data_IF_454232217545
#
_entry.id   IF_454232217545
#
_cell.length_a   1.000
_cell.length_b   1.000
_cell.length_c   1.000
_cell.angle_alpha   90.00
_cell.angle_beta   90.00
_cell.angle_gamma   90.00
#
_symmetry.space_group_name_H-M   'P 1'
#
loop_
_entity.id
_entity.type
_entity.pdbx_description
1 polymer ?
#
# COMPACT_ATOMS: atom_id res chain seq x y z
N UNK A 1 -2.05 -36.49 -10.41
CA UNK A 1 -2.37 -36.81 -9.05
C UNK A 1 -2.47 -38.00 -8.16
N UNK A 2 -2.06 -38.94 -8.88
CA UNK A 2 -1.79 -40.33 -8.16
C UNK A 2 -0.55 -40.67 -7.24
N UNK A 3 0.75 -39.60 -8.42
CA UNK A 3 2.18 -40.01 -7.93
C UNK A 3 2.47 -38.85 -6.71
N UNK A 4 2.12 -37.67 -6.44
CA UNK A 4 2.34 -36.34 -5.70
C UNK A 4 1.92 -37.40 -4.24
N UNK A 5 0.88 -37.87 -4.07
CA UNK A 5 0.20 -38.12 -2.64
C UNK A 5 1.65 -39.55 -2.03
N UNK A 6 1.66 -40.46 -3.13
CA UNK A 6 2.75 -41.33 -2.58
C UNK A 6 4.18 -41.38 -1.96
N UNK A 7 4.47 -40.21 -2.68
CA UNK A 7 5.90 -39.39 -2.01
C UNK A 7 5.59 -38.87 -0.89
N UNK A 8 4.37 -37.89 -0.66
CA UNK A 8 4.52 -37.37 0.88
C UNK A 8 4.16 -38.16 1.80
N UNK A 9 3.21 -39.11 1.60
CA UNK A 9 2.95 -40.25 2.39
C UNK A 9 4.75 -40.89 2.88
N UNK A 10 4.86 -41.49 1.83
CA UNK A 10 6.54 -42.17 1.96
C UNK A 10 7.43 -40.98 3.15
N UNK A 11 7.29 -39.44 2.95
CA UNK A 11 7.91 -38.88 4.04
C UNK A 11 7.30 -38.68 5.27
N UNK A 12 6.13 -38.53 5.36
CA UNK A 12 5.62 -38.97 6.69
C UNK A 12 5.71 -40.14 7.55
N UNK A 13 5.86 -41.13 6.55
CA UNK A 13 5.96 -42.64 7.68
C UNK A 13 7.32 -42.57 7.94
N UNK A 14 8.53 -41.50 6.95
CA UNK A 14 9.70 -42.10 7.22
C UNK A 14 9.78 -40.29 8.80
N UNK A 15 9.28 -40.16 9.04
CA UNK A 15 9.02 -38.88 9.92
C UNK A 15 10.11 -38.32 9.92
N UNK A 16 10.24 -37.91 8.42
CA UNK A 16 11.47 -36.59 8.15
C UNK A 16 10.35 -35.41 7.93
N UNK A 17 8.98 -35.43 8.49
CA UNK A 17 8.51 -34.40 8.34
C UNK A 17 8.64 -33.56 9.96
N UNK A 18 9.82 -32.71 10.19
CA UNK A 18 9.89 -32.09 11.50
C UNK A 18 8.73 -30.94 11.89
N UNK A 19 7.67 -31.06 12.91
CA UNK A 19 6.85 -30.42 13.12
C UNK A 19 7.43 -28.91 13.22
N UNK A 20 6.91 -28.45 12.96
CA UNK A 20 7.57 -26.68 13.35
C UNK A 20 6.34 -26.26 14.67
N UNK A 21 6.67 -25.51 15.35
CA UNK A 21 6.16 -25.24 16.75
C UNK A 21 5.59 -24.06 16.30
N UNK A 22 3.81 -24.20 16.81
CA UNK A 22 3.16 -23.26 16.70
C UNK A 22 3.71 -21.85 16.47
N UNK A 23 4.35 -21.24 17.63
CA UNK A 23 4.95 -20.03 18.13
C UNK A 23 5.19 -19.36 16.29
N UNK A 24 6.28 -20.48 15.77
CA UNK A 24 6.92 -20.15 14.45
C UNK A 24 5.64 -19.57 13.38
N UNK A 25 4.70 -20.41 12.94
CA UNK A 25 3.57 -20.38 12.83
C UNK A 25 2.85 -18.65 12.69
N UNK A 26 2.49 -18.40 14.33
CA UNK A 26 2.39 -17.27 14.58
C UNK A 26 2.96 -16.15 14.19
N UNK A 27 4.39 -16.57 14.77
CA UNK A 27 4.93 -15.37 14.36
C UNK A 27 5.42 -14.81 12.80
N UNK A 28 5.06 -15.75 12.15
CA UNK A 28 5.04 -15.47 10.32
C UNK A 28 4.17 -14.42 10.05
N UNK A 29 2.42 -15.03 10.70
CA UNK A 29 1.28 -14.39 10.83
C UNK A 29 1.87 -13.11 11.20
N UNK A 30 2.10 -12.75 12.40
CA UNK A 30 2.23 -11.27 12.83
C UNK A 30 3.19 -10.43 12.34
N UNK A 31 4.26 -11.00 11.43
CA UNK A 31 5.05 -10.22 11.09
C UNK A 31 4.31 -9.54 9.21
N UNK A 32 3.61 -10.91 8.59
CA UNK A 32 2.90 -10.54 7.91
C UNK A 32 1.99 -9.13 8.09
N UNK A 33 1.29 -9.41 9.09
CA UNK A 33 0.38 -8.39 9.19
C UNK A 33 1.07 -6.95 9.61
N UNK A 34 2.10 -6.68 10.28
CA UNK A 34 2.82 -5.84 10.69
C UNK A 34 3.17 -5.27 9.35
N UNK A 35 3.58 -6.12 8.65
CA UNK A 35 4.39 -5.69 7.42
C UNK A 35 3.72 -4.79 6.06
N UNK A 36 2.48 -5.68 6.34
CA UNK A 36 1.64 -4.93 5.76
C UNK A 36 1.08 -3.63 6.30
N UNK A 37 0.85 -3.43 6.89
CA UNK A 37 0.46 -2.55 7.90
C UNK A 37 1.71 -1.09 7.75
N UNK A 38 2.97 -1.51 7.92
CA UNK A 38 3.68 -0.30 7.39
C UNK A 38 3.74 0.04 6.26
N UNK A 39 3.42 -1.01 5.17
CA UNK A 39 3.72 -0.79 3.67
C UNK A 39 2.41 0.38 3.49
N UNK A 40 1.38 -0.38 4.10
CA UNK A 40 -0.14 1.11 3.60
C UNK A 40 0.17 2.21 4.57
N UNK A 41 0.40 2.35 5.97
CA UNK A 41 1.19 3.92 6.04
C UNK A 41 2.28 4.28 5.21
N UNK A 42 3.21 3.70 5.24
CA UNK A 42 4.08 4.13 3.92
C UNK A 42 3.36 4.74 2.75
N UNK A 43 2.84 3.94 1.96
CA UNK A 43 1.70 4.30 0.78
C UNK A 43 1.34 5.28 1.06
N UNK A 44 0.26 5.50 2.38
CA UNK A 44 -0.24 6.93 2.27
C UNK A 44 0.49 7.87 2.62
N UNK A 45 1.61 7.43 3.08
CA UNK A 45 2.31 9.44 3.31
C UNK A 45 2.93 9.51 2.00
N UNK A 46 3.75 8.61 1.33
CA UNK A 46 3.91 9.03 -0.32
C UNK A 46 2.97 9.57 -0.76
N UNK A 47 1.65 9.38 -0.68
CA UNK A 47 0.73 9.68 -1.56
C UNK A 47 0.36 10.83 -1.28
N UNK A 48 0.02 11.62 -0.02
CA UNK A 48 -0.03 12.54 0.65
C UNK A 48 1.15 13.82 0.05
N UNK A 49 2.37 13.59 0.25
CA UNK A 49 3.45 14.28 -0.02
C UNK A 49 2.54 14.39 -1.30
N UNK A 50 2.65 13.78 -2.57
CA UNK A 50 2.57 13.64 -3.58
C UNK A 50 0.95 15.05 -4.26
N UNK A 51 0.46 14.57 -2.78
CA UNK A 51 -0.70 15.56 -3.01
C UNK A 51 -0.54 17.04 -2.88
N UNK A 52 0.33 16.69 -1.62
CA UNK A 52 1.01 18.48 -1.41
C UNK A 52 1.62 19.24 -2.15
N UNK A 53 2.84 18.46 -3.08
CA UNK A 53 3.66 19.38 -4.61
C UNK A 53 2.44 19.19 -5.31
N UNK A 54 2.07 18.51 -5.54
CA UNK A 54 0.67 18.80 -6.67
C UNK A 54 -0.38 19.99 -5.99
N UNK A 55 -0.63 20.32 -5.34
CA UNK A 55 -1.08 22.01 -4.51
C UNK A 55 -0.55 22.63 -4.47
N UNK A 56 1.27 22.88 -4.16
CA UNK A 56 2.17 23.58 -4.36
C UNK A 56 2.15 24.30 -5.49
N UNK A 57 1.94 23.38 -6.71
CA UNK A 57 2.10 23.54 -8.23
C UNK A 57 1.14 24.88 -8.95
N UNK A 58 -0.10 24.87 -8.30
CA UNK A 58 -1.33 24.80 -8.69
C UNK A 58 -1.65 24.90 -10.05
N UNK A 59 -2.16 23.12 -10.47
CA UNK A 59 -1.74 23.05 -12.16
C UNK A 59 -2.97 23.98 -12.80
N UNK A 60 -3.99 25.03 -12.24
CA UNK A 60 -5.51 25.05 -12.72
C UNK A 60 -4.82 26.58 -13.71
N UNK A 61 -3.68 27.01 -13.59
CA UNK A 61 -2.73 27.89 -14.09
C UNK A 61 -2.17 27.44 -15.73
N UNK A 62 -1.90 26.18 -15.14
CA UNK A 62 -1.22 25.80 -16.22
C UNK A 62 -2.22 25.10 -17.08
N UNK A 63 -3.56 24.92 -17.14
CA UNK A 63 -4.57 24.20 -18.48
C UNK A 63 -4.91 25.37 -19.23
N UNK A 64 -4.43 26.44 -18.78
CA UNK A 64 -4.44 27.55 -19.73
C UNK A 64 -3.67 27.74 -21.33
N UNK A 65 -2.74 27.34 -21.06
CA UNK A 65 -1.80 27.16 -22.09
C UNK A 65 -1.93 25.86 -23.15
N UNK A 66 -3.33 25.52 -22.88
CA UNK A 66 -3.43 24.50 -23.73
C UNK A 66 -2.17 22.92 -23.45
N UNK A 67 -1.51 22.52 -25.13
CA UNK A 67 -0.63 21.47 -25.18
C UNK A 67 0.45 21.57 -24.03
N UNK A 68 0.96 22.91 -24.01
CA UNK A 68 2.18 23.42 -23.10
C UNK A 68 1.80 23.22 -21.80
N UNK A 69 0.60 23.97 -21.34
CA UNK A 69 0.26 23.36 -20.64
C UNK A 69 0.21 22.36 -19.66
N UNK A 70 -0.04 21.36 -20.58
CA UNK A 70 -0.60 19.76 -20.33
C UNK A 70 1.47 19.12 -19.82
N UNK A 71 2.35 19.79 -21.11
CA UNK A 71 3.55 19.37 -20.46
C UNK A 71 4.08 19.62 -19.37
N UNK A 72 3.96 20.80 -19.08
CA UNK A 72 4.07 21.37 -17.92
C UNK A 72 3.81 20.97 -16.22
N UNK A 73 2.32 20.53 -16.53
CA UNK A 73 1.89 19.84 -15.81
C UNK A 73 2.80 18.73 -15.62
N UNK A 74 2.40 17.44 -16.61
CA UNK A 74 3.44 16.34 -16.68
C UNK A 74 4.65 16.57 -16.15
N UNK A 75 5.27 17.52 -16.16
CA UNK A 75 6.86 17.44 -15.78
C UNK A 75 7.14 17.95 -14.85
N UNK A 76 5.60 18.77 -13.70
CA UNK A 76 5.88 19.42 -12.40
C UNK A 76 5.73 17.96 -11.44
N UNK A 77 5.13 17.08 -11.92
CA UNK A 77 4.81 15.84 -11.28
C UNK A 77 5.19 15.57 -10.38
N UNK A 78 5.00 15.59 -9.24
CA UNK A 78 6.11 13.98 -7.94
C UNK A 78 6.17 13.06 -8.39
N UNK A 79 7.03 12.40 -9.20
CA UNK A 79 7.21 11.15 -10.44
C UNK A 79 7.38 10.47 -8.91
N UNK A 80 8.99 10.66 -8.17
CA UNK A 80 9.56 10.03 -7.43
C UNK A 80 8.30 9.85 -6.32
N UNK A 81 7.30 10.14 -6.14
CA UNK A 81 6.21 10.11 -4.22
C UNK A 81 5.29 9.55 -5.47
N UNK A 82 4.90 9.68 -6.58
CA UNK A 82 3.90 8.75 -7.27
C UNK A 82 4.30 7.08 -7.19
N UNK A 83 5.85 7.22 -8.12
CA UNK A 83 6.46 5.78 -8.20
C UNK A 83 6.84 4.91 -7.35
N UNK A 84 7.05 6.01 -5.84
CA UNK A 84 7.28 5.15 -4.75
C UNK A 84 5.43 4.33 -4.15
N UNK A 85 4.89 4.77 -4.40
CA UNK A 85 3.37 4.69 -3.66
C UNK A 85 2.64 3.86 -4.94
N UNK A 86 3.23 3.73 -5.82
CA UNK A 86 2.81 2.40 -6.86
C UNK A 86 3.62 1.60 -6.76
N UNK A 87 4.44 1.45 -6.06
CA UNK A 87 5.81 0.08 -5.67
C UNK A 87 5.02 -0.26 -4.07
N UNK A 88 5.19 0.67 -3.39
CA UNK A 88 4.26 0.17 -2.22
C UNK A 88 2.66 -0.63 -2.45
N UNK A 89 1.72 -0.22 -3.08
CA UNK A 89 0.73 -0.67 -3.71
C UNK A 89 0.63 -1.57 -3.97
N UNK A 90 1.32 -2.33 -5.15
CA UNK A 90 2.45 -3.63 -5.93
C UNK A 90 2.39 -4.41 -4.50
N UNK A 91 3.46 -3.97 -3.52
CA UNK A 91 3.62 -4.53 -2.37
C UNK A 91 2.91 -5.54 -1.51
N UNK A 92 2.01 -3.99 -1.30
CA UNK A 92 1.04 -4.09 -0.07
C UNK A 92 -0.02 -5.28 -0.79
N UNK A 93 -0.22 -5.14 -1.90
CA UNK A 93 -1.20 -6.36 -2.26
C UNK A 93 -0.65 -7.69 -3.00
N UNK A 94 0.66 -7.77 -2.85
CA UNK A 94 1.02 -8.93 -3.05
C UNK A 94 1.06 -9.81 -1.31
N UNK A 95 1.86 -9.24 -0.59
CA UNK A 95 1.76 -9.88 0.38
C UNK A 95 0.42 -9.93 1.51
N UNK A 96 -0.56 -8.76 1.21
CA UNK A 96 -1.87 -8.88 1.39
C UNK A 96 -2.47 -10.47 0.88
N UNK A 97 -2.23 -10.64 -0.66
CA UNK A 97 -2.48 -12.32 -1.21
C UNK A 97 -2.18 -12.97 -0.39
N UNK A 98 -1.00 -12.92 0.30
CA UNK A 98 0.05 -14.03 1.06
C UNK A 98 -0.50 -14.39 2.21
N UNK A 99 -1.37 -13.40 2.71
CA UNK A 99 -2.05 -13.54 4.13
C UNK A 99 -2.51 -15.10 3.37
N UNK A 100 -2.89 -15.97 4.32
CA UNK A 100 -3.46 -17.26 4.19
C UNK A 100 -5.23 -16.99 4.95
N UNK A 101 -5.41 -16.07 5.11
CA UNK A 101 -7.30 -15.55 5.03
C UNK A 101 -7.34 -15.41 4.18
N UNK A 102 -6.56 -14.79 3.10
CA UNK A 102 -7.10 -13.86 1.43
C UNK A 102 -7.23 -15.31 0.12
N UNK A 103 -7.10 -16.38 0.74
CA UNK A 103 -6.79 -17.27 -0.79
C UNK A 103 -8.03 -17.51 -1.50
N UNK A 104 -9.35 -17.30 -0.63
CA UNK A 104 -10.34 -17.68 -1.56
C UNK A 104 -10.98 -15.64 -1.75
N UNK A 105 -10.68 -14.89 -1.77
CA UNK A 105 -10.84 -13.47 -2.29
C UNK A 105 -10.55 -13.56 -3.78
N UNK A 106 -11.03 -12.62 -4.53
CA UNK A 106 -11.42 -12.15 -6.06
C UNK A 106 -9.21 -11.34 -5.73
N UNK A 107 -8.52 -11.61 -6.82
CA UNK A 107 -7.45 -10.71 -7.08
C UNK A 107 -7.95 -9.21 -6.68
N UNK A 108 -9.00 -9.10 -8.19
CA UNK A 108 -9.94 -7.51 -7.90
C UNK A 108 -10.03 -7.21 -6.76
N UNK A 109 -10.71 -7.88 -5.61
CA UNK A 109 -10.90 -7.46 -4.41
C UNK A 109 -9.73 -7.15 -3.43
N UNK A 110 -8.97 -7.52 -3.77
CA UNK A 110 -7.93 -7.10 -3.02
C UNK A 110 -7.50 -6.07 -3.60
N UNK A 111 -6.94 -5.91 -4.61
CA UNK A 111 -6.32 -4.39 -5.53
C UNK A 111 -7.17 -3.22 -4.97
N UNK A 112 -8.68 -3.71 -4.85
CA UNK A 112 -9.82 -2.52 -4.58
C UNK A 112 -9.48 -1.99 -3.49
N UNK A 113 -9.41 -3.33 -2.24
CA UNK A 113 -9.43 -3.30 -0.73
C UNK A 113 -7.50 -2.19 -0.19
N UNK A 114 -6.87 -2.48 -0.58
CA UNK A 114 -5.39 -2.20 -0.24
C UNK A 114 -5.68 -0.66 -1.23
N UNK A 115 -5.87 -0.41 -2.70
CA UNK A 115 -5.99 0.91 -2.97
C UNK A 115 -6.86 1.80 -1.89
N UNK A 116 -8.69 1.18 -1.58
CA UNK A 116 -8.92 2.38 -0.72
C UNK A 116 -8.28 2.67 0.65
N UNK A 117 -7.44 1.71 1.26
CA UNK A 117 -7.09 2.04 2.49
C UNK A 117 -5.93 3.29 2.03
N UNK A 118 -5.17 2.84 1.69
CA UNK A 118 -4.20 3.59 1.14
C UNK A 118 -5.11 5.19 0.77
N UNK A 119 -5.70 5.15 -0.08
CA UNK A 119 -6.13 6.84 -0.15
C UNK A 119 -7.29 7.23 0.41
N UNK A 120 -8.09 6.54 1.75
CA UNK A 120 -8.35 7.18 2.55
C UNK A 120 -7.69 7.30 3.44
N UNK A 121 -6.54 6.81 3.86
CA UNK A 121 -5.52 7.37 5.08
C UNK A 121 -4.33 8.28 4.64
N UNK A 122 -4.99 8.27 2.83
CA UNK A 122 -3.46 9.93 2.63
C UNK A 122 -4.30 10.88 2.80
N UNK A 123 -6.12 10.55 2.58
CA UNK A 123 -6.94 11.96 2.50
C UNK A 123 -6.85 12.68 4.01
N UNK A 124 -7.07 11.19 5.39
CA UNK A 124 -7.04 11.78 6.20
C UNK A 124 -5.95 12.68 6.80
N UNK A 125 -4.60 11.93 6.41
CA UNK A 125 -3.11 12.66 6.34
C UNK A 125 -3.25 13.93 6.16
N UNK A 126 -3.70 14.33 4.99
CA UNK A 126 -3.78 15.51 4.56
C UNK A 126 -5.18 16.66 5.49
N UNK A 127 -6.11 16.25 5.43
CA UNK A 127 -7.06 16.69 5.93
C UNK A 127 -6.53 17.16 7.77
N UNK A 128 -5.75 16.21 8.47
CA UNK A 128 -5.16 16.34 9.34
C UNK A 128 -4.01 17.40 9.48
N UNK A 129 -2.97 17.19 8.49
CA UNK A 129 -2.03 18.16 8.32
C UNK A 129 -2.75 19.35 8.41
N UNK A 130 -4.10 19.79 7.22
CA UNK A 130 -4.49 21.21 7.42
C UNK A 130 -4.87 21.51 9.03
N UNK A 131 -5.59 21.13 9.29
CA UNK A 131 -6.16 21.26 10.79
C UNK A 131 -5.25 22.04 11.59
N UNK A 132 -3.78 21.52 11.28
CA UNK A 132 -2.96 21.82 12.35
C UNK A 132 -1.63 22.71 12.11
N UNK A 133 -2.11 23.06 10.36
CA UNK A 133 -1.45 24.42 10.20
C UNK A 133 -1.87 25.52 10.90
N UNK A 134 -0.16 26.00 11.44
CA UNK A 134 -0.33 27.65 12.58
C UNK A 134 -1.35 28.68 12.17
N UNK A 135 -1.43 28.87 10.61
CA UNK A 135 -2.28 30.05 10.14
C UNK A 135 -4.14 29.77 10.45
N UNK A 136 -4.47 28.27 10.28
CA UNK A 136 -5.78 28.05 11.09
C UNK A 136 -5.89 28.09 12.93
N UNK A 137 -4.88 27.50 13.63
CA UNK A 137 -4.74 28.21 14.80
C UNK A 137 -4.99 29.36 15.15
N UNK A 138 -3.88 30.29 14.69
CA UNK A 138 -3.71 31.62 15.06
C UNK A 138 -5.44 32.65 14.44
N UNK A 139 -6.25 31.93 13.93
CA UNK A 139 -7.54 32.42 13.07
C UNK A 139 -8.60 31.88 14.55
N UNK A 140 -8.19 30.72 15.54
CA UNK A 140 -9.20 30.63 16.05
C UNK A 140 -9.18 30.82 17.69
N UNK A 141 -7.79 31.66 18.09
CA UNK A 141 -7.27 32.30 18.96
C UNK A 141 -7.45 33.80 19.05
#
# INVERSE_FOLDING_TARGET
MKKINKEIMEKIRKDEVKMKPKWWFEGIRWGLEMGNWIIVLAASVFLAVGIFWIELIRPIKALDYGRLGLELILESLPHVSLGITVFLLIAGAVIYKNKGENYKKSVKRIWITVFLTVVLAAIFLTIFRKVFEPEILLRII
#
